data_IF_934846877480
#
_entry.id   IF_934846877480
#
_cell.length_a   1.000
_cell.length_b   1.000
_cell.length_c   1.000
_cell.angle_alpha   90.00
_cell.angle_beta   90.00
_cell.angle_gamma   90.00
#
_symmetry.space_group_name_H-M   'P 1'
#
loop_
_entity.id
_entity.type
_entity.pdbx_description
1 polymer ?
#
# COMPACT_ATOMS: atom_id res chain seq x y z
N UNK A 1 -24.13 -10.89 -19.57
CA UNK A 1 -22.29 -11.22 -19.29
C UNK A 1 -22.64 -9.39 -18.52
N UNK A 2 -21.24 -9.90 -17.36
CA UNK A 2 -20.69 -9.10 -16.83
C UNK A 2 -20.04 -7.85 -17.91
N UNK A 3 -20.05 -6.88 -17.64
CA UNK A 3 -19.10 -5.73 -18.10
C UNK A 3 -18.13 -5.98 -18.30
N UNK A 4 -17.25 -6.09 -19.37
CA UNK A 4 -15.78 -6.08 -19.16
C UNK A 4 -15.01 -5.60 -17.82
N UNK A 5 -15.25 -4.19 -18.23
CA UNK A 5 -14.91 -3.20 -17.48
C UNK A 5 -15.40 -3.49 -15.27
N UNK A 6 -16.47 -3.90 -15.71
CA UNK A 6 -16.52 -4.26 -14.11
C UNK A 6 -15.43 -5.62 -13.81
N UNK A 7 -15.37 -6.53 -14.59
CA UNK A 7 -14.16 -7.67 -14.34
C UNK A 7 -13.16 -7.38 -14.35
N UNK A 8 -12.55 -6.11 -14.88
CA UNK A 8 -11.27 -5.78 -14.71
C UNK A 8 -10.75 -4.41 -13.38
N UNK A 9 -12.16 -4.05 -13.12
CA UNK A 9 -12.17 -3.18 -11.90
C UNK A 9 -11.81 -4.53 -10.34
N UNK A 10 -12.60 -5.53 -10.43
CA UNK A 10 -12.59 -6.68 -9.80
C UNK A 10 -11.64 -6.87 -9.23
N UNK A 11 -10.59 -7.40 -10.33
CA UNK A 11 -9.22 -7.77 -10.71
C UNK A 11 -8.38 -6.57 -9.59
N UNK A 12 -8.07 -5.30 -10.15
CA UNK A 12 -7.08 -4.23 -9.60
C UNK A 12 -7.69 -4.15 -8.27
N UNK A 13 -9.07 -4.55 -7.89
CA UNK A 13 -9.47 -4.05 -6.12
C UNK A 13 -8.62 -5.55 -5.28
N UNK A 14 -9.12 -6.49 -6.22
CA UNK A 14 -7.92 -8.01 -5.84
C UNK A 14 -6.24 -7.54 -5.67
N UNK A 15 -5.73 -7.30 -6.26
CA UNK A 15 -4.40 -6.66 -6.51
C UNK A 15 -3.65 -5.17 -5.79
N UNK A 16 -4.73 -4.51 -5.44
CA UNK A 16 -4.47 -3.27 -4.52
C UNK A 16 -4.48 -3.88 -3.30
N UNK A 17 -5.55 -4.52 -2.93
CA UNK A 17 -5.59 -5.23 -1.69
C UNK A 17 -4.63 -6.02 -0.95
N UNK A 18 -4.17 -6.97 -1.94
CA UNK A 18 -2.85 -7.58 -1.43
C UNK A 18 -2.00 -7.09 -1.10
N UNK A 19 -1.53 -5.95 -2.30
CA UNK A 19 -0.61 -5.02 -2.27
C UNK A 19 -0.36 -4.03 -1.22
N UNK A 20 -1.49 -3.42 -0.71
CA UNK A 20 -1.73 -2.69 1.19
C UNK A 20 -1.33 -3.70 2.32
N UNK A 21 -1.68 -5.45 2.10
CA UNK A 21 -1.52 -6.08 3.52
C UNK A 21 -0.03 -6.02 3.64
N UNK A 22 0.96 -5.93 2.15
CA UNK A 22 2.10 -6.33 2.19
C UNK A 22 2.75 -5.01 2.72
N UNK A 23 2.59 -4.06 2.06
CA UNK A 23 2.52 -2.87 2.49
C UNK A 23 2.33 -2.43 3.84
N UNK A 24 1.36 -2.56 4.77
CA UNK A 24 1.29 -2.37 6.25
C UNK A 24 2.15 -3.23 7.06
N UNK A 25 2.39 -4.55 6.83
CA UNK A 25 3.66 -5.40 7.22
C UNK A 25 4.56 -4.87 7.21
N UNK A 26 5.53 -4.25 5.83
CA UNK A 26 6.21 -3.73 5.57
C UNK A 26 6.51 -2.42 6.43
N UNK A 27 5.76 -1.83 6.42
CA UNK A 27 5.01 -0.49 7.61
C UNK A 27 5.67 -0.85 9.07
N UNK A 28 4.80 -1.95 9.41
CA UNK A 28 4.85 -2.27 10.98
C UNK A 28 6.32 -2.70 11.26
N UNK A 29 6.61 -3.43 11.09
CA UNK A 29 8.43 -3.90 10.76
C UNK A 29 9.64 -2.99 10.61
N UNK A 30 9.17 -2.11 9.98
CA UNK A 30 9.93 -0.69 9.39
C UNK A 30 9.61 0.29 10.98
N UNK A 31 8.58 0.26 11.41
CA UNK A 31 8.52 1.27 12.35
C UNK A 31 8.93 0.30 13.82
N UNK A 32 8.79 -0.86 13.95
CA UNK A 32 9.70 -1.50 14.95
C UNK A 32 11.24 -1.34 14.86
N UNK A 33 11.63 -1.45 13.88
CA UNK A 33 12.86 -1.40 13.51
C UNK A 33 13.96 0.00 13.93
N UNK A 34 12.84 0.90 13.47
CA UNK A 34 13.37 2.54 14.14
C UNK A 34 13.48 3.08 15.59
N UNK A 35 12.22 2.25 16.34
CA UNK A 35 12.16 2.48 17.69
C UNK A 35 13.26 1.43 18.15
N UNK A 36 14.11 0.04 18.02
CA UNK A 36 15.27 -0.12 18.35
C UNK A 36 16.53 0.30 17.51
N UNK A 37 16.37 0.76 16.68
CA UNK A 37 17.51 1.54 16.14
C UNK A 37 18.50 2.63 17.04
N UNK A 38 19.82 1.77 17.25
CA UNK A 38 20.43 2.48 18.13
C UNK A 38 21.67 3.94 17.37
N UNK A 39 21.80 3.23 16.35
CA UNK A 39 22.56 4.53 15.21
C UNK A 39 21.61 5.18 14.91
N UNK A 40 22.51 7.02 14.75
CA UNK A 40 21.90 8.26 13.80
C UNK A 40 22.04 7.85 12.80
N UNK A 41 23.12 7.17 12.09
CA UNK A 41 22.86 6.45 10.92
C UNK A 41 22.00 5.90 10.51
N UNK A 42 21.46 4.88 10.88
CA UNK A 42 20.88 3.53 11.11
C UNK A 42 19.35 3.75 11.22
N UNK A 43 18.99 5.14 11.56
CA UNK A 43 18.04 6.13 11.85
C UNK A 43 17.71 6.32 10.83
N UNK A 44 18.35 7.11 10.38
CA UNK A 44 18.31 8.08 8.65
C UNK A 44 18.08 7.00 7.73
N UNK A 45 18.86 5.89 7.42
CA UNK A 45 18.36 5.07 6.82
C UNK A 45 16.93 4.21 6.61
N UNK A 46 16.73 3.82 7.91
CA UNK A 46 15.69 3.37 7.86
C UNK A 46 13.82 4.39 8.21
N UNK A 47 14.82 5.52 8.05
CA UNK A 47 13.45 6.74 7.97
C UNK A 47 13.06 6.92 6.06
N UNK A 48 14.37 6.87 5.91
CA UNK A 48 14.14 6.96 4.70
C UNK A 48 13.32 5.42 3.86
N UNK A 49 13.84 4.94 3.78
CA UNK A 49 13.29 3.65 3.84
C UNK A 49 11.41 3.46 4.02
N UNK A 50 10.93 3.61 5.45
CA UNK A 50 9.61 4.20 5.90
C UNK A 50 8.69 5.03 5.45
N UNK A 51 9.65 6.34 4.83
CA UNK A 51 9.09 6.84 4.29
C UNK A 51 8.35 6.84 2.68
N UNK A 52 9.29 5.84 2.15
CA UNK A 52 9.37 5.29 0.56
C UNK A 52 7.95 4.43 0.83
N UNK A 53 7.82 3.37 2.29
CA UNK A 53 7.05 2.63 2.28
C UNK A 53 5.43 2.94 2.62
N UNK A 54 5.48 4.29 3.28
CA UNK A 54 4.06 5.42 3.75
C UNK A 54 3.65 5.91 2.19
N UNK A 55 4.41 6.39 1.17
CA UNK A 55 4.59 6.97 -0.22
C UNK A 55 3.56 6.26 -0.71
N UNK A 56 4.38 4.60 -0.89
CA UNK A 56 3.42 3.65 -1.72
C UNK A 56 2.21 3.14 -1.12
N UNK A 57 2.25 2.78 -0.24
CA UNK A 57 0.88 2.64 0.85
C UNK A 57 -0.76 4.13 0.20
N UNK A 58 -0.08 5.12 -0.01
CA UNK A 58 -1.08 6.10 0.17
C UNK A 58 -1.21 6.09 -1.35
N UNK A 59 -0.29 5.60 -2.46
CA UNK A 59 -0.66 4.90 -4.08
C UNK A 59 -1.64 4.35 -4.09
N UNK A 60 -1.57 3.13 -3.40
CA UNK A 60 -2.32 1.87 -3.34
C UNK A 60 -3.34 2.41 -3.02
N UNK A 61 -3.95 3.11 -1.64
CA UNK A 61 -4.96 3.14 -1.24
C UNK A 61 -6.16 3.89 -2.13
N UNK A 62 -5.28 4.94 -2.85
CA UNK A 62 -5.72 6.18 -3.79
C UNK A 62 -6.35 4.69 -4.84
N UNK A 63 -5.24 4.38 -5.88
CA UNK A 63 -6.18 3.02 -6.37
C UNK A 63 -6.97 2.45 -6.23
N UNK A 64 -6.91 1.49 -5.22
CA UNK A 64 -7.99 0.96 -4.27
C UNK A 64 -9.53 1.70 -4.26
N UNK A 65 -9.40 2.76 -3.86
CA UNK A 65 -10.73 3.62 -3.97
C UNK A 65 -11.16 4.12 -5.31
N UNK A 66 -10.02 4.48 -6.51
CA UNK A 66 -10.40 4.63 -7.64
C UNK A 66 -11.10 3.29 -8.25
N UNK A 67 -11.07 2.08 -7.76
CA UNK A 67 -11.21 0.80 -8.30
C UNK A 67 -12.58 0.79 -7.54
N UNK A 68 -12.80 0.69 -6.67
CA UNK A 68 -14.00 0.64 -6.30
C UNK A 68 -14.75 1.24 -5.95
N UNK A 69 -14.82 2.24 -7.15
CA UNK A 69 -15.97 3.23 -7.44
C UNK A 69 -16.56 3.07 -8.62
N UNK A 70 -15.40 2.39 -9.59
CA UNK A 70 -15.75 2.17 -10.74
C UNK A 70 -16.46 0.62 -10.47
N UNK A 71 -16.57 -0.28 -9.33
CA UNK A 71 -17.05 -1.26 -9.76
C UNK A 71 -18.56 -0.65 -8.83
N UNK A 72 -18.72 0.39 -8.10
CA UNK A 72 -20.09 0.74 -7.52
C UNK A 72 -20.59 1.39 -8.86
N UNK A 73 -19.99 2.38 -10.28
CA UNK A 73 -20.80 2.91 -10.53
C UNK A 73 -20.95 2.39 -11.71
N UNK A 74 -20.74 1.12 -12.65
CA UNK A 74 -20.65 0.04 -13.54
C UNK A 74 -21.78 -0.92 -13.03
#
# INVERSE_FOLDING_TARGET
MPSTAGKDAQVELHETTGALEVLFTLREEFAQWLEEAQSEERKEELENVYRHIVAMEQEYQRRHEVAAKRLVSG
#
